data_IF_470935969803
#
_entry.id   IF_470935969803
#
_cell.length_a   1.000
_cell.length_b   1.000
_cell.length_c   1.000
_cell.angle_alpha   90.00
_cell.angle_beta   90.00
_cell.angle_gamma   90.00
#
_symmetry.space_group_name_H-M   'P 1'
#
loop_
_entity.id
_entity.type
_entity.pdbx_description
1 polymer ?
#
# COMPACT_ATOMS: atom_id res chain seq x y z
N UNK A 1 9.55 -19.59 7.93
CA UNK A 1 8.89 -19.69 7.15
C UNK A 1 7.61 -18.56 6.68
N UNK A 2 8.16 -17.63 7.17
CA UNK A 2 7.08 -16.30 7.21
C UNK A 2 5.75 -16.04 5.84
N UNK A 3 4.89 -17.10 5.24
CA UNK A 3 4.44 -16.47 3.86
C UNK A 3 3.58 -15.12 4.13
N UNK A 4 4.29 -14.52 3.42
CA UNK A 4 3.19 -13.01 3.06
C UNK A 4 2.02 -13.36 2.29
N UNK A 5 1.09 -14.25 2.63
CA UNK A 5 0.28 -14.65 2.28
C UNK A 5 -0.92 -12.92 1.90
N UNK A 6 -0.56 -12.63 1.01
CA UNK A 6 -1.77 -10.85 0.31
C UNK A 6 -2.85 -11.64 1.31
N UNK A 7 -3.64 -11.26 2.01
CA UNK A 7 -4.65 -11.91 2.55
C UNK A 7 -5.75 -11.96 1.40
N UNK A 8 -6.44 -12.68 1.71
CA UNK A 8 -6.91 -13.24 0.20
C UNK A 8 -8.39 -12.97 0.51
N UNK A 9 -8.80 -11.41 1.46
CA UNK A 9 -10.26 -11.03 1.29
C UNK A 9 -9.42 -9.50 1.12
N UNK A 10 -8.83 -9.46 0.60
CA UNK A 10 -8.41 -7.86 -0.08
C UNK A 10 -9.80 -7.91 -1.27
N UNK A 11 -10.65 -7.42 -0.77
CA UNK A 11 -11.81 -6.90 -1.78
C UNK A 11 -11.67 -6.26 -3.24
N UNK A 12 -11.78 -7.10 -3.68
CA UNK A 12 -11.96 -5.95 -5.29
C UNK A 12 -13.16 -4.44 -5.02
N UNK A 13 -12.93 -4.27 -4.15
CA UNK A 13 -14.05 -3.10 -3.85
C UNK A 13 -12.78 -1.74 -3.97
N UNK A 14 -12.61 -0.81 -4.38
CA UNK A 14 -11.65 -0.01 -4.69
C UNK A 14 -11.65 0.83 -3.36
N UNK A 15 -12.94 0.79 -2.74
CA UNK A 15 -12.98 2.01 -1.41
C UNK A 15 -11.95 0.85 -0.41
N UNK A 16 -12.06 -0.29 -0.35
CA UNK A 16 -11.38 -1.03 1.06
C UNK A 16 -9.88 -0.87 0.82
N UNK A 17 -9.73 -0.99 -1.05
CA UNK A 17 -8.15 -1.00 -1.06
C UNK A 17 -7.09 0.13 -1.10
N UNK A 18 -8.34 1.27 -1.18
CA UNK A 18 -7.42 2.57 -0.70
C UNK A 18 -7.51 2.79 0.55
N UNK A 19 -8.35 2.64 1.49
CA UNK A 19 -8.24 2.68 2.88
C UNK A 19 -7.13 1.88 3.38
N UNK A 20 -6.26 0.76 2.42
CA UNK A 20 -5.68 -0.27 3.14
C UNK A 20 -4.06 0.34 2.66
N UNK A 21 -3.74 1.01 1.60
CA UNK A 21 -2.64 2.11 0.94
C UNK A 21 -2.90 3.05 1.92
N UNK A 22 -3.66 4.00 2.45
CA UNK A 22 -3.32 4.96 2.85
C UNK A 22 -3.11 4.64 4.94
N UNK A 23 -3.59 3.45 5.36
CA UNK A 23 -2.79 3.17 6.37
C UNK A 23 -1.82 2.41 6.43
N UNK A 24 -0.93 2.06 5.22
CA UNK A 24 0.34 1.26 4.45
C UNK A 24 1.27 2.68 4.85
N UNK A 25 0.95 3.96 3.86
CA UNK A 25 1.64 4.85 4.08
C UNK A 25 1.97 5.75 5.33
N UNK A 26 1.30 5.43 6.38
CA UNK A 26 1.19 5.81 7.70
C UNK A 26 2.44 5.44 8.44
N UNK A 27 3.00 4.09 8.28
CA UNK A 27 4.66 3.98 8.51
C UNK A 27 5.86 4.60 7.48
N UNK A 28 5.25 5.34 6.44
CA UNK A 28 5.94 5.81 5.72
C UNK A 28 6.68 7.28 6.06
N UNK A 29 8.31 7.54 5.79
CA UNK A 29 9.17 8.67 6.10
C UNK A 29 8.31 9.58 5.95
N UNK A 30 8.65 10.30 7.36
CA UNK A 30 8.00 11.38 7.34
C UNK A 30 8.31 12.66 6.19
N UNK A 31 9.47 12.99 5.97
CA UNK A 31 9.68 13.78 4.59
C UNK A 31 8.68 13.24 3.49
N UNK A 32 8.35 12.05 3.16
CA UNK A 32 7.99 12.34 1.68
C UNK A 32 6.02 11.35 2.04
N UNK A 33 5.91 11.24 2.99
CA UNK A 33 4.43 10.70 3.88
C UNK A 33 3.94 11.57 3.12
N UNK A 34 3.66 13.24 3.86
CA UNK A 34 2.18 14.22 2.82
C UNK A 34 2.11 14.06 1.40
N UNK A 35 3.16 14.10 0.92
CA UNK A 35 3.22 13.81 -0.68
C UNK A 35 2.71 12.73 -1.33
N UNK A 36 3.09 11.98 -0.49
CA UNK A 36 2.66 10.21 -0.65
C UNK A 36 1.24 10.36 -0.79
N UNK A 37 0.83 10.74 0.68
CA UNK A 37 -0.77 10.42 0.56
C UNK A 37 -1.56 11.31 -0.17
N UNK A 38 -1.10 12.68 -0.59
CA UNK A 38 -1.55 13.68 -1.37
C UNK A 38 -1.85 12.89 -3.01
N UNK A 39 -0.70 12.19 -3.44
CA UNK A 39 -0.96 11.66 -4.84
C UNK A 39 -1.38 10.31 -4.72
N UNK A 40 -1.79 9.69 -3.62
CA UNK A 40 -2.55 8.27 -3.63
C UNK A 40 -3.64 8.85 -3.92
N UNK A 41 -4.23 10.24 -2.94
CA UNK A 41 -5.65 10.74 -2.94
C UNK A 41 -6.24 10.86 -4.16
N UNK A 42 -5.53 12.18 -4.89
CA UNK A 42 -5.75 12.26 -6.64
C UNK A 42 -5.70 11.20 -7.50
N UNK A 43 -4.67 10.24 -7.08
CA UNK A 43 -5.39 8.89 -7.69
C UNK A 43 -6.19 8.23 -7.87
N UNK A 44 -6.66 8.08 -6.85
CA UNK A 44 -7.88 7.36 -6.36
C UNK A 44 -8.88 8.29 -6.65
N UNK A 45 -9.45 9.32 -6.61
CA UNK A 45 -9.50 10.32 -7.28
C UNK A 45 -10.44 10.02 -8.56
N UNK A 46 -9.08 10.28 -9.58
CA UNK A 46 -9.06 10.14 -11.22
C UNK A 46 -9.90 8.59 -11.48
N UNK A 47 -9.44 7.47 -11.05
CA UNK A 47 -9.54 5.90 -11.54
C UNK A 47 -10.71 5.36 -10.47
N UNK A 48 -11.56 5.94 -9.57
CA UNK A 48 -12.55 5.61 -8.73
C UNK A 48 -13.61 4.98 -9.26
N UNK A 49 -13.64 6.01 -10.72
CA UNK A 49 -14.86 5.72 -11.94
C UNK A 49 -14.91 4.68 -13.03
N UNK A 50 -13.29 4.29 -13.20
CA UNK A 50 -13.09 3.33 -14.19
C UNK A 50 -13.93 2.06 -13.89
N UNK A 51 -14.14 1.34 -15.01
CA UNK A 51 -15.11 0.16 -15.18
C UNK A 51 -14.33 -0.94 -16.45
N UNK A 52 -14.93 -1.76 -16.02
CA UNK A 52 -14.52 -3.36 -17.04
C UNK A 52 -13.09 -3.52 -16.38
N UNK A 53 -12.37 -4.12 -17.91
CA UNK A 53 -10.51 -4.41 -17.61
C UNK A 53 -9.83 -3.09 -17.10
N UNK A 54 -9.99 -1.46 -17.06
CA UNK A 54 -9.51 -0.54 -16.77
C UNK A 54 -9.96 -0.56 -15.09
N UNK A 55 -10.66 -0.75 -14.33
CA UNK A 55 -10.88 -1.05 -12.99
C UNK A 55 -10.25 -2.51 -12.93
N UNK A 56 -9.75 -3.07 -13.12
CA UNK A 56 -9.39 -4.33 -12.98
C UNK A 56 -7.78 -4.26 -12.60
N UNK A 57 -7.12 -3.43 -13.67
CA UNK A 57 -6.03 -3.20 -13.81
C UNK A 57 -5.44 -2.33 -12.73
N UNK A 58 -6.61 -1.45 -12.69
CA UNK A 58 -5.80 -0.43 -11.84
C UNK A 58 -5.96 -0.76 -10.11
N UNK A 59 -7.18 -2.11 -9.81
CA UNK A 59 -6.82 -2.73 -8.36
C UNK A 59 -5.58 -3.47 -8.84
N UNK A 60 -5.09 -4.07 -9.32
CA UNK A 60 -3.39 -4.71 -9.69
C UNK A 60 -2.63 -4.34 -9.33
N UNK A 61 -2.86 -3.20 -9.92
CA UNK A 61 -1.87 -1.91 -9.80
C UNK A 61 -1.82 -1.34 -7.54
N UNK A 62 -2.98 -1.46 -7.67
CA UNK A 62 -2.83 -0.89 -6.00
C UNK A 62 -2.44 -1.97 -5.07
N UNK A 63 -2.95 -3.24 -5.29
CA UNK A 63 -2.30 -4.05 -5.03
C UNK A 63 -1.20 -4.67 -4.83
N UNK A 64 0.04 -4.44 -6.11
CA UNK A 64 1.18 -4.86 -6.38
C UNK A 64 1.47 -3.45 -5.12
N UNK A 65 1.24 -2.15 -5.01
CA UNK A 65 1.72 -0.87 -4.18
C UNK A 65 1.60 -1.32 -2.66
N UNK A 66 0.60 -1.83 -2.47
CA UNK A 66 0.24 -2.43 -1.54
C UNK A 66 0.93 -3.25 -0.96
N UNK A 67 1.76 -4.08 -1.66
CA UNK A 67 2.40 -5.15 -0.96
C UNK A 67 3.96 -4.54 -1.11
N UNK A 68 4.04 -3.97 -1.80
CA UNK A 68 5.47 -2.77 -1.99
C UNK A 68 5.58 -2.19 -0.57
N UNK A 69 4.46 -1.45 0.01
CA UNK A 69 4.26 -0.59 1.41
C UNK A 69 4.68 -1.65 2.74
N UNK A 70 3.98 -2.93 2.17
CA UNK A 70 4.29 -3.78 3.51
C UNK A 70 5.91 -4.59 3.67
N UNK A 71 6.41 -4.48 2.19
CA UNK A 71 7.37 -5.42 2.38
C UNK A 71 8.61 -4.24 2.99
N UNK A 72 8.45 -3.27 2.41
CA UNK A 72 8.89 -1.86 2.93
C UNK A 72 9.13 -1.86 4.43
N UNK A 73 7.91 -1.81 5.35
CA UNK A 73 7.96 -1.77 6.37
C UNK A 73 8.19 -2.61 7.05
N UNK A 74 8.38 -3.57 6.93
CA UNK A 74 9.28 -5.09 7.24
C UNK A 74 10.63 -5.16 7.41
N UNK A 75 11.53 -4.16 6.61
CA UNK A 75 12.54 -4.10 5.58
C UNK A 75 13.11 -2.68 6.85
N UNK A 76 12.42 -2.16 7.53
CA UNK A 76 12.66 -1.17 8.45
C UNK A 76 12.78 -1.55 9.45
N UNK A 77 12.00 -2.06 9.97
CA UNK A 77 11.73 -2.71 11.39
C UNK A 77 12.84 -3.97 11.38
N UNK A 78 13.44 -4.69 10.82
CA UNK A 78 14.62 -5.77 10.54
C UNK A 78 15.62 -4.86 10.72
N UNK A 79 15.73 -3.64 10.12
CA UNK A 79 16.98 -2.72 10.69
C UNK A 79 17.11 -2.18 11.68
N UNK A 80 16.53 -1.48 12.32
CA UNK A 80 16.19 -0.98 13.85
C UNK A 80 16.37 -2.04 14.63
N UNK A 81 15.49 -3.61 14.41
CA UNK A 81 16.03 -4.30 15.06
C UNK A 81 17.22 -5.04 15.33
N UNK A 82 18.39 -4.66 14.50
CA UNK A 82 19.37 -5.07 14.09
C UNK A 82 20.40 -4.31 15.15
N UNK A 83 20.23 -2.76 15.42
CA UNK A 83 20.88 -1.69 15.64
C UNK A 83 20.40 -1.84 17.03
N UNK A 84 19.33 -2.50 17.29
CA UNK A 84 19.20 -2.26 18.60
C UNK A 84 19.55 -3.56 19.46
N UNK A 85 20.46 -4.42 19.23
CA UNK A 85 20.70 -5.59 19.43
C UNK A 85 22.21 -5.61 19.46
N UNK A 86 22.91 -4.56 19.14
CA UNK A 86 24.24 -4.54 18.95
C UNK A 86 24.80 -3.50 20.28
#
# INVERSE_FOLDING_TARGET
MASTAVPSGLSRNPLHLYRHLLRALRSYPSVRRAKMLHMMKLEFRDKRNLEGAERDEAIRQGLMELHRLAVWKNSERTRGQIEVSL
#
